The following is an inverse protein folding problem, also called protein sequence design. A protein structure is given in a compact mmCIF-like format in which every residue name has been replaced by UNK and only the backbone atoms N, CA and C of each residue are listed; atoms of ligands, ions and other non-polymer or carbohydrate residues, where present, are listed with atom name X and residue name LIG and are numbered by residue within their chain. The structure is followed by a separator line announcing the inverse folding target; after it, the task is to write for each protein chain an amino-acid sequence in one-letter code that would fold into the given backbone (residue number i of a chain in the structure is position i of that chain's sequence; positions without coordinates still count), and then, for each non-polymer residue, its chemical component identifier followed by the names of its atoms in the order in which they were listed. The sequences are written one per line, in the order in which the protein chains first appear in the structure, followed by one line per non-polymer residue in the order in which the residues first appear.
data_IF_992200089049
#
_entry.id   IF_992200089049
#
_cell.length_a   1.000
_cell.length_b   1.000
_cell.length_c   1.000
_cell.angle_alpha   90.00
_cell.angle_beta   90.00
_cell.angle_gamma   90.00
#
_symmetry.space_group_name_H-M   'P 1'
#
loop_
_entity.id
_entity.type
_entity.pdbx_description
1 polymer ?
#
# COMPACT_ATOMS: atom_id res chain seq x y z
N UNK A 1 7.81 24.23 0.07
CA UNK A 1 7.21 23.49 0.06
C UNK A 1 6.67 22.52 -1.19
N UNK A 2 6.47 21.07 -0.74
CA UNK A 2 6.23 20.58 -1.93
C UNK A 2 5.17 19.72 -2.09
N UNK A 3 4.58 19.24 -3.01
CA UNK A 3 3.69 18.24 -2.70
C UNK A 3 4.15 17.09 -3.57
N UNK A 4 3.67 15.33 -2.90
CA UNK A 4 4.10 14.87 -3.24
C UNK A 4 2.70 13.66 -4.19
N UNK A 5 2.66 12.71 -4.65
CA UNK A 5 1.74 11.77 -5.37
C UNK A 5 2.69 10.87 -5.49
N UNK A 6 2.00 9.45 -4.79
CA UNK A 6 2.54 8.05 -5.25
C UNK A 6 1.44 7.27 -6.12
N UNK A 7 2.16 6.81 -6.68
CA UNK A 7 1.65 5.61 -7.49
C UNK A 7 0.69 4.53 -6.63
N UNK A 8 -0.65 4.37 -7.10
CA UNK A 8 -1.34 3.97 -6.33
C UNK A 8 -2.08 4.08 -5.09
N UNK A 9 -1.00 5.00 -4.48
CA UNK A 9 -1.99 5.48 -3.30
C UNK A 9 -2.47 6.96 -2.83
N UNK A 10 -3.70 6.92 -2.62
CA UNK A 10 -4.74 7.95 -2.89
C UNK A 10 -4.26 8.86 -1.63
N UNK A 11 -4.33 10.38 -2.43
CA UNK A 11 -4.41 11.46 -1.54
C UNK A 11 -3.09 12.10 -2.06
N UNK A 12 -3.09 13.41 -1.83
CA UNK A 12 -1.52 14.18 -1.96
C UNK A 12 -1.12 14.66 -1.02
N UNK A 13 0.51 14.65 -0.72
CA UNK A 13 1.09 15.06 0.62
C UNK A 13 1.52 16.21 0.55
N UNK A 14 1.45 17.28 1.67
CA UNK A 14 2.30 18.43 1.18
C UNK A 14 3.11 18.50 2.19
N UNK A 15 4.70 18.79 1.96
CA UNK A 15 5.56 18.89 2.94
C UNK A 15 6.65 19.82 2.92
N UNK A 16 7.22 20.57 4.19
CA UNK A 16 8.34 21.51 4.44
C UNK A 16 9.90 20.64 4.21
N UNK A 17 10.19 19.30 4.25
CA UNK A 17 10.86 18.58 4.58
C UNK A 17 10.70 18.09 6.06
N UNK A 18 10.33 18.68 6.82
CA UNK A 18 10.27 18.14 8.25
C UNK A 18 8.57 17.57 8.79
N UNK A 19 7.80 18.22 8.06
CA UNK A 19 6.76 17.79 8.60
C UNK A 19 5.39 17.72 7.13
N UNK A 20 4.83 16.74 7.47
CA UNK A 20 3.51 16.89 6.08
C UNK A 20 2.01 17.18 6.69
N UNK A 21 0.99 16.80 5.71
CA UNK A 21 -0.56 16.89 5.43
C UNK A 21 -0.97 15.94 4.50
N UNK A 22 -1.88 15.04 4.88
CA UNK A 22 -2.64 14.86 3.44
C UNK A 22 -3.57 15.36 3.18
N UNK A 23 -3.64 16.14 2.23
CA UNK A 23 -4.94 16.48 1.42
C UNK A 23 -5.65 15.70 0.87
N UNK A 24 -6.47 15.61 1.15
CA UNK A 24 -7.70 14.62 0.62
C UNK A 24 -8.01 14.95 -0.69
N UNK A 25 -8.51 14.63 -1.80
CA UNK A 25 -9.71 14.87 -3.07
C UNK A 25 -9.95 15.81 -3.12
N UNK A 26 -10.95 15.74 -2.09
CA UNK A 26 -12.45 17.23 -2.32
C UNK A 26 -11.57 18.62 -1.96
N UNK A 27 -10.24 18.43 -1.03
CA UNK A 27 -10.30 19.50 -0.49
C UNK A 27 -9.25 20.77 -1.72
N UNK A 28 -10.12 21.74 -2.14
CA UNK A 28 -9.54 22.89 -3.34
C UNK A 28 -9.22 23.77 -2.78
N UNK A 29 -8.46 23.63 -2.08
CA UNK A 29 -7.13 24.65 -1.93
C UNK A 29 -5.83 24.62 -2.96
N UNK A 30 -5.47 25.88 -3.36
CA UNK A 30 -4.33 26.07 -3.87
C UNK A 30 -3.24 26.75 -3.44
N UNK A 31 -3.54 27.23 -2.49
CA UNK A 31 -3.04 28.55 -1.54
C UNK A 31 -2.38 27.78 -0.83
N UNK A 32 -0.77 28.60 -0.96
CA UNK A 32 0.31 28.26 -0.52
C UNK A 32 0.36 28.69 1.08
N UNK A 33 -0.12 29.94 1.28
CA UNK A 33 -0.78 30.29 2.83
C UNK A 33 -1.35 29.72 3.08
N UNK A 34 -2.40 28.93 2.81
CA UNK A 34 -3.45 27.77 3.47
C UNK A 34 -2.45 26.33 3.70
N UNK A 35 -1.71 26.17 2.67
CA UNK A 35 -1.10 25.30 3.59
C UNK A 35 0.11 25.45 4.39
N UNK A 36 0.64 26.26 4.47
CA UNK A 36 1.45 27.26 5.44
C UNK A 36 1.12 26.81 6.56
N UNK A 37 -0.22 27.20 6.39
CA UNK A 37 -1.02 27.73 8.05
C UNK A 37 -1.09 26.27 8.62
N UNK A 38 -1.94 25.23 7.74
CA UNK A 38 -2.07 23.57 7.83
C UNK A 38 -1.09 22.99 8.64
N UNK A 39 0.30 23.35 7.71
CA UNK A 39 1.41 22.49 8.12
C UNK A 39 1.79 22.48 9.61
N UNK A 40 2.18 24.34 10.05
CA UNK A 40 2.34 24.64 11.73
C UNK A 40 0.67 24.50 12.10
N UNK A 41 -0.25 24.08 12.35
CA UNK A 41 -1.49 23.86 13.19
C UNK A 41 -1.33 22.06 13.29
N UNK A 42 -1.42 21.52 11.92
CA UNK A 42 -1.78 19.73 11.63
C UNK A 42 -0.90 18.97 11.34
N UNK A 43 0.37 19.97 11.19
CA UNK A 43 1.42 19.31 10.26
C UNK A 43 2.40 18.01 11.36
N UNK A 44 2.06 16.79 10.98
CA UNK A 44 2.88 15.56 11.63
C UNK A 44 4.62 15.41 11.37
N UNK A 45 5.18 14.71 11.73
CA UNK A 45 6.38 14.17 11.00
C UNK A 45 6.56 13.45 10.27
N UNK A 46 7.03 13.79 8.48
CA UNK A 46 6.98 13.53 7.29
C UNK A 46 7.08 12.16 7.07
N UNK A 47 7.67 11.15 8.10
CA UNK A 47 7.90 9.99 7.83
C UNK A 47 6.31 9.23 8.19
N UNK A 48 6.19 9.34 9.42
CA UNK A 48 4.80 9.15 10.00
C UNK A 48 3.58 9.50 9.06
N UNK A 49 3.48 10.71 8.01
CA UNK A 49 2.55 11.13 7.37
C UNK A 49 2.69 10.16 6.16
N UNK A 50 3.87 9.63 5.73
CA UNK A 50 3.89 8.77 4.58
C UNK A 50 3.60 7.14 4.71
N UNK A 51 3.93 6.89 5.90
CA UNK A 51 3.44 5.50 6.48
C UNK A 51 2.35 5.60 6.37
N UNK A 52 1.50 6.66 6.95
CA UNK A 52 0.15 6.56 7.31
C UNK A 52 -0.51 7.03 6.04
N UNK A 53 -0.28 7.44 5.08
CA UNK A 53 -0.61 7.34 3.42
C UNK A 53 -0.92 6.50 2.60
N UNK A 54 0.46 5.83 3.13
CA UNK A 54 0.50 4.52 2.29
C UNK A 54 -0.60 3.36 2.59
N UNK A 55 -0.48 3.15 4.62
CA UNK A 55 -1.65 2.16 4.73
C UNK A 55 -2.40 2.50 4.51
N UNK A 56 -3.04 3.99 5.33
CA UNK A 56 -4.74 4.17 5.17
C UNK A 56 -5.38 4.39 3.32
N UNK A 57 -4.17 4.13 1.96
CA UNK A 57 -4.43 3.83 0.87
C UNK A 57 -5.18 2.35 0.50
N UNK A 58 -3.76 1.58 1.20
CA UNK A 58 -3.84 0.03 0.87
C UNK A 58 -4.94 -0.58 1.74
N UNK A 59 -5.26 0.02 3.07
CA UNK A 59 -6.57 -0.15 4.00
C UNK A 59 -7.73 -0.26 3.03
N UNK A 60 -8.12 1.00 2.31
CA UNK A 60 -9.32 0.95 1.46
C UNK A 60 -9.21 0.23 0.00
N UNK A 61 -7.93 -0.72 -0.41
CA UNK A 61 -8.40 -1.43 -1.90
C UNK A 61 -7.94 -2.58 -1.56
N UNK A 62 -7.99 -3.15 -0.09
CA UNK A 62 -7.40 -4.51 0.63
C UNK A 62 -8.29 -5.33 -0.11
N UNK A 63 -8.55 -6.17 -0.07
CA UNK A 63 -9.60 -7.49 -0.40
C UNK A 63 -8.86 -8.71 0.05
N UNK A 64 -10.10 -9.54 1.19
CA UNK A 64 -9.29 -10.11 1.74
C UNK A 64 -10.13 -11.64 1.14
N UNK A 65 -9.63 -12.37 0.22
CA UNK A 65 -10.28 -13.76 -0.21
C UNK A 65 -10.62 -14.87 1.08
N UNK A 66 -11.91 -15.40 0.98
CA UNK A 66 -12.51 -16.18 1.92
C UNK A 66 -11.82 -17.61 2.16
N UNK A 67 -10.89 -18.33 0.91
CA UNK A 67 -10.26 -18.82 0.50
C UNK A 67 -8.71 -18.73 1.37
N UNK A 68 -8.21 -17.44 1.73
CA UNK A 68 -7.08 -17.13 2.34
C UNK A 68 -7.21 -17.10 3.30
N UNK A 69 -8.48 -17.20 3.89
CA UNK A 69 -9.32 -16.84 5.28
C UNK A 69 -9.23 -18.33 5.94
N UNK A 70 -10.04 -19.86 4.90
CA UNK A 70 -9.83 -20.51 5.40
C UNK A 70 -8.47 -21.08 5.18
N UNK A 71 -7.69 -21.11 4.24
CA UNK A 71 -6.44 -21.42 4.69
C UNK A 71 -5.57 -20.68 6.40
N UNK A 72 -5.71 -19.58 6.52
CA UNK A 72 -5.59 -19.12 7.78
C UNK A 72 -5.82 -20.26 8.82
N UNK A 73 -6.95 -20.10 9.21
CA UNK A 73 -7.54 -21.41 10.28
C UNK A 73 -7.19 -22.27 10.19
N UNK A 74 -6.58 -23.13 8.93
CA UNK A 74 -5.91 -24.54 8.33
C UNK A 74 -4.64 -24.66 9.38
N UNK A 75 -3.83 -23.58 8.83
CA UNK A 75 -2.74 -23.48 9.46
C UNK A 75 -2.51 -23.37 10.87
N UNK A 76 -3.52 -23.00 11.67
CA UNK A 76 -3.73 -22.98 12.64
C UNK A 76 -4.71 -24.25 13.86
N UNK A 77 -4.46 -25.20 12.44
CA UNK A 77 -5.25 -26.27 13.27
C UNK A 77 -6.66 -26.15 13.20
N UNK A 78 -7.45 -25.17 12.91
CA UNK A 78 -8.98 -24.46 13.60
C UNK A 78 -10.03 -24.74 12.70
N UNK A 79 -10.53 -26.09 12.71
CA UNK A 79 -10.94 -27.07 11.72
C UNK A 79 -12.48 -26.11 11.73
N UNK A 80 -12.91 -25.86 12.71
CA UNK A 80 -14.28 -25.27 12.55
C UNK A 80 -14.51 -23.93 12.17
N UNK A 81 -13.22 -23.20 12.27
CA UNK A 81 -13.44 -21.78 12.24
C UNK A 81 -12.85 -21.65 10.50
N UNK A 82 -12.22 -22.66 10.33
CA UNK A 82 -12.11 -22.80 8.61
C UNK A 82 -13.35 -23.32 8.19
N UNK A 83 -14.23 -24.35 8.44
CA UNK A 83 -15.28 -24.23 7.64
C UNK A 83 -16.28 -23.48 7.13
N UNK A 84 -16.38 -22.71 8.40
CA UNK A 84 -17.65 -21.18 8.88
C UNK A 84 -16.75 -19.98 7.44
N UNK A 85 -15.38 -19.83 7.03
CA UNK A 85 -15.12 -19.25 6.27
C UNK A 85 -15.63 -19.22 5.39
N UNK A 86 -16.18 -20.75 4.60
CA UNK A 86 -17.29 -20.81 3.21
C UNK A 86 -18.71 -19.96 3.58
N UNK A 87 -18.98 -19.10 4.25
CA UNK A 87 -20.14 -18.87 4.24
C UNK A 87 -19.92 -17.35 4.22
N UNK A 88 -18.33 -16.89 3.83
CA UNK A 88 -17.85 -15.38 3.88
C UNK A 88 -18.30 -14.90 2.29
N UNK A 89 -19.58 -14.02 2.31
CA UNK A 89 -19.77 -13.61 0.94
C UNK A 89 -19.71 -12.58 0.48
N UNK A 90 -18.65 -12.15 0.94
CA UNK A 90 -17.64 -11.04 0.33
C UNK A 90 -16.04 -11.15 0.02
N UNK A 91 -15.35 -10.18 -0.36
CA UNK A 91 -13.77 -10.35 -0.17
C UNK A 91 -13.55 -8.73 0.57
N UNK A 92 -14.30 -8.17 0.31
CA UNK A 92 -14.16 -6.83 1.35
C UNK A 92 -14.45 -6.46 2.78
N UNK A 93 -13.44 -6.76 3.21
CA UNK A 93 -13.05 -6.49 4.88
C UNK A 93 -14.31 -5.91 5.53
N UNK A 94 -14.84 -5.00 5.30
CA UNK A 94 -15.38 -4.34 5.81
C UNK A 94 -17.07 -4.67 5.92
N UNK A 95 -17.48 -5.57 5.26
CA UNK A 95 -18.53 -6.35 4.68
C UNK A 95 -18.84 -7.62 5.36
N UNK A 96 -17.11 -8.05 5.61
CA UNK A 96 -16.88 -9.34 6.41
C UNK A 96 -17.32 -9.09 7.36
N UNK A 97 -16.36 -8.12 7.93
CA UNK A 97 -16.82 -7.71 9.74
C UNK A 97 -18.05 -7.72 10.36
N UNK A 98 -19.13 -6.90 9.19
CA UNK A 98 -20.29 -6.37 9.57
C UNK A 98 -21.45 -7.69 9.60
N UNK A 99 -20.60 -8.76 8.30
CA UNK A 99 -21.24 -9.86 8.87
C UNK A 99 -20.81 -10.82 9.46
N UNK A 100 -20.23 -11.34 9.80
CA UNK A 100 -19.50 -11.83 11.18
C UNK A 100 -20.42 -11.61 12.69
N UNK A 101 -20.13 -10.25 12.49
CA UNK A 101 -21.10 -9.35 13.62
C UNK A 101 -22.05 -9.36 14.10
N UNK A 102 -22.73 -9.64 13.01
CA UNK A 102 -24.33 -9.76 12.54
C UNK A 102 -24.89 -11.03 12.91
N UNK A 103 -23.78 -12.00 12.62
CA UNK A 103 -24.35 -13.54 13.04
C UNK A 103 -23.32 -14.32 13.96
N UNK A 104 -23.11 -13.26 14.62
CA UNK A 104 -21.86 -13.77 16.08
C UNK A 104 -22.87 -15.09 16.74
N UNK A 105 -23.68 -15.56 16.81
CA UNK A 105 -24.07 -16.71 16.86
C UNK A 105 -23.50 -17.94 15.95
N UNK A 106 -23.59 -17.85 14.78
CA UNK A 106 -23.28 -18.32 14.03
C UNK A 106 -21.38 -18.48 14.09
N UNK A 107 -21.32 -17.50 13.67
CA UNK A 107 -19.13 -17.12 13.62
C UNK A 107 -18.54 -17.56 14.58
N UNK A 108 -19.15 -17.04 15.89
CA UNK A 108 -18.88 -17.10 17.40
C UNK A 108 -17.62 -15.90 17.51
N UNK A 109 -17.19 -15.72 18.44
CA UNK A 109 -15.92 -14.42 18.90
C UNK A 109 -14.56 -15.36 18.25
N UNK A 110 -14.38 -16.50 18.28
CA UNK A 110 -13.05 -17.31 17.93
C UNK A 110 -13.11 -16.75 16.40
N UNK A 111 -13.94 -16.91 15.98
CA UNK A 111 -14.22 -16.50 14.37
C UNK A 111 -13.21 -15.11 14.01
N UNK A 112 -14.07 -14.11 14.59
CA UNK A 112 -13.95 -12.89 14.86
C UNK A 112 -12.52 -12.07 15.28
N UNK A 113 -12.20 -12.72 15.90
CA UNK A 113 -10.39 -12.97 16.87
C UNK A 113 -10.24 -13.23 15.31
N UNK A 114 -9.68 -14.56 15.21
CA UNK A 114 -9.23 -15.13 13.69
C UNK A 114 -9.12 -14.54 12.40
N UNK A 115 -10.42 -13.92 12.16
CA UNK A 115 -10.59 -12.75 11.00
C UNK A 115 -9.77 -11.76 11.29
N UNK A 116 -9.99 -10.96 12.38
CA UNK A 116 -9.07 -9.60 12.71
C UNK A 116 -7.75 -9.74 12.88
N UNK A 117 -7.21 -11.39 13.31
CA UNK A 117 -5.51 -11.46 13.00
C UNK A 117 -5.11 -11.60 11.46
N UNK A 118 -6.57 -12.22 10.97
CA UNK A 118 -6.09 -12.98 8.93
C UNK A 118 -5.70 -11.57 8.90
N UNK A 119 -7.23 -10.03 8.95
CA UNK A 119 -7.09 -9.10 8.28
C UNK A 119 -5.87 -8.29 8.58
N UNK A 120 -4.74 -8.38 10.03
CA UNK A 120 -3.87 -7.56 10.01
C UNK A 120 -2.97 -8.12 9.41
N UNK A 121 -2.73 -9.34 9.43
CA UNK A 121 -1.56 -9.92 8.64
C UNK A 121 -1.52 -9.65 7.41
N UNK A 122 -2.83 -9.54 6.34
CA UNK A 122 -2.77 -9.18 5.04
C UNK A 122 -2.67 -7.82 4.68
N UNK A 123 -3.42 -6.78 5.94
CA UNK A 123 -2.56 -5.67 5.25
C UNK A 123 -1.04 -5.50 5.29
N UNK A 124 -0.72 -5.86 6.62
CA UNK A 124 1.13 -5.34 6.61
C UNK A 124 1.62 -6.35 5.75
N UNK A 125 1.25 -7.32 5.00
CA UNK A 125 1.97 -8.14 3.91
C UNK A 125 1.78 -6.65 2.65
N UNK A 126 0.61 -6.35 2.19
CA UNK A 126 -0.03 -5.72 1.42
C UNK A 126 1.09 -4.39 1.61
N UNK A 127 1.29 -3.68 2.68
CA UNK A 127 2.20 -2.64 3.06
C UNK A 127 3.29 -2.88 2.73
N UNK A 128 3.73 -3.80 3.54
CA UNK A 128 5.46 -4.38 3.21
C UNK A 128 5.58 -4.84 1.23
N UNK A 129 4.54 -5.35 0.79
CA UNK A 129 5.19 -5.44 -0.33
C UNK A 129 4.91 -4.29 -1.27
N UNK A 130 4.30 -3.11 -1.09
CA UNK A 130 3.96 -1.71 -1.46
C UNK A 130 5.48 -1.33 -1.14
N UNK A 131 5.41 -1.31 -0.40
CA UNK A 131 7.17 -0.52 0.82
C UNK A 131 8.41 -1.29 -0.19
N UNK A 132 8.18 -2.31 -0.34
CA UNK A 132 9.91 -2.73 -1.07
C UNK A 132 9.98 -2.63 -2.29
N UNK A 133 8.60 -2.51 -3.37
CA UNK A 133 8.78 -2.27 -4.93
C UNK A 133 8.99 -0.87 -5.23
N UNK A 134 9.83 -0.54 -6.43
CA UNK A 134 10.10 0.37 -6.99
C UNK A 134 8.31 0.97 -7.39
N UNK A 135 7.97 2.44 -6.94
CA UNK A 135 6.85 3.03 -7.22
C UNK A 135 7.24 4.01 -8.13
N UNK A 136 6.35 5.31 -9.07
CA UNK A 136 6.43 5.96 -8.96
C UNK A 136 6.29 7.33 -8.38
N UNK A 137 7.22 8.16 -7.93
CA UNK A 137 6.23 9.19 -7.18
C UNK A 137 6.64 10.62 -8.29
N UNK A 138 5.46 11.56 -7.93
CA UNK A 138 4.98 12.42 -8.86
C UNK A 138 5.63 13.44 -8.04
N UNK A 139 6.17 14.30 -7.83
CA UNK A 139 6.77 16.16 -6.76
C UNK A 139 6.38 17.01 -7.33
N UNK A 140 6.03 18.27 -6.96
CA UNK A 140 6.01 19.49 -7.11
C UNK A 140 6.43 20.18 -6.36
N UNK A 141 6.83 21.59 -6.73
CA UNK A 141 7.50 22.45 -5.81
C UNK A 141 5.99 24.10 -5.43
N UNK A 142 5.78 24.15 -4.68
CA UNK A 142 4.46 24.82 -4.53
C UNK A 142 5.15 26.04 -4.83
N UNK A 143 4.48 26.77 -5.47
CA UNK A 143 4.49 28.43 -5.38
C UNK A 143 5.98 29.16 -6.32
N UNK A 144 6.45 28.42 -6.64
CA UNK A 144 7.46 28.38 -7.65
C UNK A 144 7.68 28.08 -8.97
N UNK A 145 7.29 27.13 -8.94
CA UNK A 145 7.18 26.07 -10.65
C UNK A 145 6.17 25.54 -11.03
N UNK A 146 5.06 25.18 -11.39
CA UNK A 146 4.15 24.10 -11.98
C UNK A 146 4.44 22.63 -12.23
N UNK A 147 5.46 22.88 -12.93
CA UNK A 147 6.45 21.90 -13.39
C UNK A 147 6.43 20.34 -12.60
N UNK A 148 6.00 19.60 -12.72
CA UNK A 148 5.57 18.08 -11.84
C UNK A 148 6.96 17.28 -12.15
N UNK A 149 7.60 16.81 -11.53
CA UNK A 149 8.89 15.56 -11.63
C UNK A 149 8.40 14.65 -11.12
N UNK A 150 9.32 13.91 -11.76
CA UNK A 150 8.85 12.62 -11.66
C UNK A 150 10.01 11.55 -11.28
N UNK A 151 9.97 10.33 -10.41
CA UNK A 151 11.29 9.93 -9.79
C UNK A 151 10.74 8.34 -9.44
N UNK A 152 11.28 7.54 -9.69
CA UNK A 152 11.00 5.66 -9.07
C UNK A 152 12.12 6.01 -7.51
N UNK A 153 11.67 4.99 -6.78
CA UNK A 153 12.05 5.02 -5.51
C UNK A 153 11.21 4.19 -5.13
N UNK A 154 11.47 3.62 -3.79
CA UNK A 154 10.99 2.85 -2.42
C UNK A 154 10.62 3.42 -1.15
N UNK A 155 9.96 3.22 -0.27
CA UNK A 155 9.54 3.85 0.89
C UNK A 155 9.84 2.63 1.99
N UNK A 156 10.57 2.86 2.97
CA UNK A 156 10.28 1.92 4.15
C UNK A 156 10.19 2.85 5.04
N UNK A 157 9.42 2.46 6.17
CA UNK A 157 8.50 2.98 6.92
C UNK A 157 8.34 4.65 6.94
N UNK A 158 7.92 5.11 6.01
CA UNK A 158 8.08 6.52 5.23
C UNK A 158 9.23 7.22 4.74
N UNK A 159 10.71 6.09 5.19
CA UNK A 159 11.33 7.00 4.46
C UNK A 159 11.58 6.30 3.15
N UNK A 160 11.54 7.86 1.99
CA UNK A 160 11.51 7.18 0.54
C UNK A 160 12.84 7.96 0.27
N UNK A 161 12.88 6.83 -0.64
CA UNK A 161 14.81 6.68 -0.93
C UNK A 161 14.89 6.71 -2.81
N UNK A 162 15.13 7.75 -3.70
CA UNK A 162 15.02 7.46 -4.90
C UNK A 162 16.05 6.47 -5.46
N UNK A 163 15.84 6.11 -6.27
CA UNK A 163 16.24 4.92 -6.94
C UNK A 163 16.72 5.52 -8.76
N UNK A 164 16.03 6.59 -8.96
CA UNK A 164 16.78 7.27 -10.39
C UNK A 164 16.83 8.69 -10.34
N UNK A 165 17.10 9.30 -11.18
CA UNK A 165 17.24 11.44 -11.05
C UNK A 165 16.32 11.36 -11.63
N UNK A 166 15.44 12.59 -11.58
CA UNK A 166 14.61 13.16 -12.50
C UNK A 166 14.26 12.74 -13.71
N UNK A 167 12.97 12.39 -14.22
CA UNK A 167 12.37 11.66 -15.14
C UNK A 167 11.30 12.76 -16.21
N UNK A 168 11.38 12.52 -17.06
CA UNK A 168 11.23 13.99 -18.24
C UNK A 168 9.59 13.92 -17.84
N UNK A 169 8.77 12.64 -17.75
CA UNK A 169 6.96 12.55 -17.83
C UNK A 169 7.06 11.31 -17.13
N UNK A 170 5.55 11.17 -16.76
CA UNK A 170 4.81 10.17 -16.28
C UNK A 170 5.11 9.30 -16.81
N UNK A 171 4.60 8.82 -17.87
CA UNK A 171 4.98 8.14 -19.34
C UNK A 171 6.49 6.84 -19.34
N UNK A 172 7.84 7.96 -19.37
CA UNK A 172 8.57 7.47 -19.60
C UNK A 172 9.24 7.15 -17.90
N UNK A 173 8.69 7.65 -16.54
CA UNK A 173 8.86 6.64 -15.22
C UNK A 173 8.00 5.08 -15.50
N UNK A 174 6.77 5.52 -16.05
CA UNK A 174 6.27 4.03 -16.59
C UNK A 174 6.77 2.98 -17.39
N UNK A 175 7.66 3.65 -18.23
CA UNK A 175 8.23 2.26 -19.31
C UNK A 175 9.58 2.24 -18.49
N UNK A 176 9.83 3.40 -17.66
CA UNK A 176 11.55 2.86 -16.75
C UNK A 176 11.03 1.47 -15.70
N UNK A 177 10.19 1.68 -15.13
CA UNK A 177 9.59 0.86 -14.02
C UNK A 177 9.13 -0.62 -14.54
N UNK A 178 8.56 -0.39 -15.69
CA UNK A 178 8.19 -1.80 -16.45
C UNK A 178 9.76 -2.35 -16.74
N UNK A 179 10.82 -1.63 -17.20
CA UNK A 179 11.81 -2.69 -17.43
C UNK A 179 12.49 -3.38 -16.48
N UNK A 180 12.55 -2.39 -15.46
CA UNK A 180 13.04 -2.97 -13.61
C UNK A 180 12.16 -4.88 -13.63
N UNK A 181 10.20 -4.36 -13.50
CA UNK A 181 9.38 -5.77 -13.45
C UNK A 181 9.78 -6.68 -14.75
N UNK A 182 10.37 -6.44 -15.65
CA UNK A 182 10.53 -7.37 -17.12
C UNK A 182 12.29 -7.87 -16.64
N UNK A 183 13.07 -7.67 -16.03
CA UNK A 183 14.16 -7.53 -15.56
C UNK A 183 14.27 -8.84 -14.62
N UNK A 184 13.65 -8.64 -13.24
CA UNK A 184 13.20 -9.53 -12.59
C UNK A 184 12.45 -10.84 -12.56
N UNK A 185 11.35 -10.93 -13.81
CA UNK A 185 10.81 -11.88 -14.26
C UNK A 185 11.82 -13.15 -15.08
N UNK A 186 12.70 -12.06 -16.18
CA UNK A 186 13.67 -13.03 -16.25
C UNK A 186 14.90 -13.43 -15.63
N UNK A 187 15.15 -13.15 -14.80
CA UNK A 187 16.05 -13.37 -13.63
C UNK A 187 15.27 -14.79 -12.66
N UNK A 188 14.11 -14.24 -12.55
CA UNK A 188 13.61 -15.89 -11.80
C UNK A 188 13.34 -17.07 -12.74
N UNK A 189 12.90 -16.49 -13.75
CA UNK A 189 12.41 -17.62 -14.95
C UNK A 189 13.78 -18.69 -15.18
N UNK A 190 15.17 -17.43 -15.20
CA UNK A 190 16.67 -18.22 -15.25
C UNK A 190 16.75 -19.21 -14.47
N UNK A 191 16.78 -18.80 -13.08
CA UNK A 191 17.33 -19.45 -11.91
C UNK A 191 16.41 -20.73 -11.61
N UNK A 192 15.48 -20.56 -11.82
CA UNK A 192 14.58 -21.46 -11.61
C UNK A 192 14.70 -22.66 -12.94
N UNK A 193 14.95 -22.43 -14.41
CA UNK A 193 15.30 -23.09 -14.97
C UNK A 193 16.65 -24.33 -14.67
N UNK A 194 17.62 -23.16 -13.94
CA UNK A 194 19.32 -23.59 -13.81
C UNK A 194 18.60 -24.69 -12.29
N UNK A 195 17.61 -24.68 -11.82
CA UNK A 195 17.77 -25.57 -10.36
C UNK A 195 17.04 -26.69 -10.46
N UNK A 196 16.06 -26.82 -11.65
CA UNK A 196 15.34 -27.89 -12.93
C UNK A 196 16.30 -28.69 -13.06
N UNK A 197 18.39 -28.04 -13.92
CA UNK A 197 18.44 -28.84 -14.31
C UNK A 197 19.63 -29.87 -13.21
N UNK A 198 19.90 -29.26 -11.91
CA UNK A 198 20.69 -30.20 -10.94
C UNK A 198 19.48 -31.44 -10.52
N UNK A 199 18.80 -31.56 -10.45
CA UNK A 199 18.03 -32.57 -10.18
C UNK A 199 17.86 -33.86 -11.04
N UNK A 200 18.55 -33.78 -12.19
CA UNK A 200 18.28 -34.99 -13.32
C UNK A 200 20.12 -35.31 -13.17
N UNK A 201 20.98 -35.42 -12.84
CA UNK A 201 22.18 -36.67 -12.26
C UNK A 201 22.16 -37.34 -11.47
#
# INVERSE_FOLDING_TARGET
MKSEKWQGISGTLIHDETKGIIIDKNEKSDSLDYFSEKLKTDGKPLKEVREKMIKDSIKRDLKTNPLHLKAWFDKKYDSDNSEKSKEINSDKPTLQYKQIKSDISFFGESFLEGFLGFYGFELDNAVSRYESNLQIIETKELGIDDEAKYFLGTSQKGEFKKATSELPSKSIAEEELQKFFSKEKKQVQTQSIELTKDTDE
#
